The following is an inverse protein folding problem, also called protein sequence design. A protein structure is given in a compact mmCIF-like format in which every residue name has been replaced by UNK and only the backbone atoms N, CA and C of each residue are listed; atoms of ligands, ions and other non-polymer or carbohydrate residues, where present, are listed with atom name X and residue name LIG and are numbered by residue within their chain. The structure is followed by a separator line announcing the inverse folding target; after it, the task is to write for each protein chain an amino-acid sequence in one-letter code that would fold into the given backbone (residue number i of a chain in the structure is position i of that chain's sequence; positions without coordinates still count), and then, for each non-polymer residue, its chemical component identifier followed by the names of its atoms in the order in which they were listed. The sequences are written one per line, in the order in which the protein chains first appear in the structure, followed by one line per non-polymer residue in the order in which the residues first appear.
data_IF_403533831702
#
_entry.id   IF_403533831702
#
_cell.length_a   1.000
_cell.length_b   1.000
_cell.length_c   1.000
_cell.angle_alpha   90.00
_cell.angle_beta   90.00
_cell.angle_gamma   90.00
#
_symmetry.space_group_name_H-M   'P 1'
#
loop_
_entity.id
_entity.type
_entity.pdbx_description
1 polymer ?
#
# COMPACT_ATOMS: atom_id res chain seq x y z
N UNK A 1 29.28 -58.07 26.00
CA UNK A 1 27.68 -57.59 25.89
C UNK A 1 27.94 -56.40 24.85
N UNK A 2 26.83 -56.00 24.03
CA UNK A 2 26.75 -54.82 23.37
C UNK A 2 25.37 -54.13 23.69
N UNK A 3 25.83 -53.15 24.98
CA UNK A 3 24.39 -52.61 25.49
C UNK A 3 24.49 -50.77 24.81
N UNK A 4 26.03 -50.20 24.88
CA UNK A 4 25.89 -49.30 24.67
C UNK A 4 25.99 -48.05 23.12
N UNK A 5 25.74 -49.53 21.78
CA UNK A 5 25.27 -48.97 20.73
C UNK A 5 23.53 -48.33 20.59
N UNK A 6 23.25 -48.90 21.42
CA UNK A 6 21.87 -48.94 20.84
C UNK A 6 21.01 -47.57 21.70
N UNK A 7 22.18 -47.39 22.83
CA UNK A 7 21.60 -45.84 23.48
C UNK A 7 21.70 -45.29 22.72
N UNK A 8 22.74 -45.01 21.73
CA UNK A 8 23.33 -43.73 20.77
C UNK A 8 21.90 -44.09 19.97
N UNK A 9 21.97 -44.94 19.59
CA UNK A 9 21.25 -45.03 18.47
C UNK A 9 19.63 -44.65 18.70
N UNK A 10 18.85 -44.92 19.81
CA UNK A 10 17.77 -44.11 20.33
C UNK A 10 17.39 -42.67 20.22
N UNK A 11 18.68 -42.37 21.49
CA UNK A 11 18.70 -40.86 21.22
C UNK A 11 18.96 -39.84 20.08
N UNK A 12 19.29 -40.18 18.62
CA UNK A 12 19.45 -39.99 17.69
C UNK A 12 17.95 -40.13 16.77
N UNK A 13 17.39 -41.14 16.85
CA UNK A 13 16.36 -40.92 17.00
C UNK A 13 15.14 -40.16 17.78
N UNK A 14 15.21 -40.01 18.69
CA UNK A 14 14.75 -39.13 19.39
C UNK A 14 14.70 -37.98 19.25
N UNK A 15 15.76 -37.58 18.88
CA UNK A 15 16.52 -36.15 18.33
C UNK A 15 15.69 -35.69 17.21
N UNK A 16 16.18 -36.84 16.40
CA UNK A 16 15.50 -36.68 14.91
C UNK A 16 13.50 -36.05 14.73
N UNK A 17 13.01 -37.10 15.61
CA UNK A 17 11.75 -37.41 15.95
C UNK A 17 11.36 -35.04 17.02
N UNK A 18 12.03 -34.88 17.29
CA UNK A 18 11.81 -33.67 18.23
C UNK A 18 12.04 -32.46 17.16
N UNK A 19 13.26 -32.88 16.27
CA UNK A 19 13.27 -31.82 14.72
C UNK A 19 12.03 -31.91 14.21
N UNK A 20 11.29 -33.20 14.01
CA UNK A 20 10.38 -33.17 12.81
C UNK A 20 9.06 -32.75 13.54
N UNK A 21 8.84 -32.72 14.73
CA UNK A 21 7.83 -32.39 15.41
C UNK A 21 7.41 -30.96 15.47
N UNK A 22 9.21 -29.97 15.74
CA UNK A 22 9.41 -28.50 16.09
C UNK A 22 9.11 -28.12 13.99
N UNK A 23 9.74 -28.62 13.20
CA UNK A 23 9.33 -28.79 12.02
C UNK A 23 7.70 -28.47 11.52
N UNK A 24 7.34 -29.41 11.83
CA UNK A 24 5.44 -29.77 11.15
C UNK A 24 4.79 -28.61 12.82
N UNK A 25 5.02 -27.96 13.60
CA UNK A 25 4.70 -27.12 14.76
C UNK A 25 4.81 -25.23 13.85
N UNK A 26 5.95 -25.28 12.72
CA UNK A 26 5.99 -24.28 12.28
C UNK A 26 5.33 -24.07 10.96
N UNK A 27 4.97 -25.54 10.75
CA UNK A 27 4.23 -24.97 9.69
C UNK A 27 2.65 -24.60 9.97
N UNK A 28 2.05 -25.08 10.87
CA UNK A 28 1.01 -24.47 11.76
C UNK A 28 1.17 -23.00 11.46
N UNK A 29 1.69 -22.45 11.75
CA UNK A 29 1.80 -20.77 12.34
C UNK A 29 1.21 -20.51 10.92
N UNK A 30 1.28 -20.97 9.99
CA UNK A 30 1.23 -20.18 8.55
C UNK A 30 -0.61 -20.12 8.13
N UNK A 31 -1.05 -21.00 9.34
CA UNK A 31 -2.39 -21.47 9.35
C UNK A 31 -3.35 -20.16 9.84
N UNK A 32 -2.57 -19.98 10.65
CA UNK A 32 -3.54 -18.29 11.26
C UNK A 32 -3.56 -17.14 10.71
N UNK A 33 -4.40 -16.95 10.48
CA UNK A 33 -4.83 -15.13 9.47
C UNK A 33 -4.04 -14.35 10.37
N UNK A 34 -2.66 -13.94 10.06
CA UNK A 34 -2.20 -12.51 9.91
C UNK A 34 -3.19 -11.63 9.94
N UNK A 35 -3.57 -10.99 11.28
CA UNK A 35 -4.35 -9.85 11.32
C UNK A 35 -3.64 -8.68 11.29
N UNK A 36 -3.06 -8.09 10.23
CA UNK A 36 -2.36 -7.24 9.46
C UNK A 36 -3.15 -6.28 9.48
N UNK A 37 -3.18 -5.36 10.66
CA UNK A 37 -3.82 -4.03 11.17
C UNK A 37 -2.67 -3.25 10.74
N UNK A 38 -3.25 -2.81 9.45
CA UNK A 38 -2.94 -1.85 9.26
C UNK A 38 -3.48 -0.23 9.76
N UNK A 39 -2.45 0.31 10.83
CA UNK A 39 -2.57 1.47 11.58
C UNK A 39 -2.11 2.97 10.48
N UNK A 40 -2.74 3.27 10.13
CA UNK A 40 -3.08 4.53 9.60
C UNK A 40 -2.46 5.56 10.77
N UNK A 41 -1.04 5.90 10.44
CA UNK A 41 -0.86 7.21 11.21
C UNK A 41 -1.98 8.25 11.08
N UNK A 42 -2.67 8.55 12.09
CA UNK A 42 -3.84 9.47 11.67
C UNK A 42 -3.43 10.69 12.28
N UNK A 43 -2.22 11.34 12.41
CA UNK A 43 -1.50 12.48 13.34
C UNK A 43 -0.33 12.97 12.07
N UNK A 44 -0.84 12.94 10.88
CA UNK A 44 -0.72 13.63 10.02
C UNK A 44 -1.69 14.93 9.79
N UNK A 45 -1.27 15.68 10.03
CA UNK A 45 -1.69 17.15 9.83
C UNK A 45 -2.11 17.50 8.35
N UNK A 46 -3.43 16.63 7.67
CA UNK A 46 -3.68 16.96 6.20
C UNK A 46 -3.44 18.91 5.95
N UNK A 47 -2.63 19.18 5.38
CA UNK A 47 -2.67 20.56 4.66
C UNK A 47 -3.87 20.95 4.39
N UNK A 48 -4.22 22.40 4.67
CA UNK A 48 -5.39 22.88 4.41
C UNK A 48 -6.06 22.98 2.93
N UNK A 49 -4.24 23.43 2.30
CA UNK A 49 -4.54 23.29 0.50
C UNK A 49 -3.43 22.26 0.57
N UNK A 50 -4.09 20.81 -0.14
CA UNK A 50 -3.09 20.37 -1.07
C UNK A 50 -2.75 20.90 -1.93
N UNK A 51 -3.62 21.03 -2.85
CA UNK A 51 -3.28 21.77 -4.25
C UNK A 51 -3.98 22.74 -4.57
N UNK A 52 -3.40 23.65 -5.69
CA UNK A 52 -3.31 24.75 -6.06
C UNK A 52 -4.00 24.90 -7.55
N UNK A 53 -4.82 25.61 -7.92
CA UNK A 53 -5.15 25.24 -9.67
C UNK A 53 -5.02 27.12 -10.09
N UNK A 54 -4.96 27.32 -11.14
CA UNK A 54 -4.84 27.97 -12.24
C UNK A 54 -5.78 27.57 -13.85
N UNK A 55 -6.21 28.22 -14.01
CA UNK A 55 -7.28 28.50 -15.56
C UNK A 55 -6.98 29.26 -16.35
N UNK A 56 -6.30 28.88 -17.50
CA UNK A 56 -6.44 29.92 -18.40
C UNK A 56 -6.95 29.90 -19.63
N UNK A 57 -7.33 30.86 -20.67
CA UNK A 57 -7.49 30.35 -22.01
C UNK A 57 -6.81 30.68 -22.83
N UNK A 58 -6.74 30.02 -24.25
CA UNK A 58 -5.66 29.73 -25.12
C UNK A 58 -6.44 29.86 -26.60
N UNK A 59 -6.76 30.80 -26.92
CA UNK A 59 -6.45 32.49 -27.04
C UNK A 59 -6.85 32.88 -25.55
N UNK A 60 -6.35 34.05 -25.34
CA UNK A 60 -6.46 34.71 -23.90
C UNK A 60 -7.90 34.95 -23.93
N UNK A 61 -8.04 35.85 -24.92
CA UNK A 61 -9.67 36.55 -25.11
C UNK A 61 -10.26 35.75 -26.95
N UNK A 62 -10.81 34.62 -26.47
CA UNK A 62 -11.44 34.20 -28.01
C UNK A 62 -12.57 34.92 -28.29
N UNK A 63 -12.67 35.17 -29.61
CA UNK A 63 -13.91 35.56 -30.14
C UNK A 63 -15.19 34.74 -29.85
N UNK A 64 -16.55 35.13 -29.99
CA UNK A 64 -17.37 34.44 -30.57
C UNK A 64 -17.18 33.79 -31.50
N UNK A 65 -17.49 32.32 -31.86
CA UNK A 65 -17.61 31.19 -32.41
C UNK A 65 -16.09 30.97 -32.78
N UNK A 66 -15.31 31.39 -32.05
CA UNK A 66 -13.67 30.91 -32.06
C UNK A 66 -13.99 29.53 -30.85
N UNK A 67 -12.87 28.54 -31.20
CA UNK A 67 -12.25 27.32 -30.48
C UNK A 67 -10.75 28.16 -29.62
N UNK A 68 -11.06 27.49 -28.08
CA UNK A 68 -10.56 28.32 -27.36
C UNK A 68 -10.04 26.52 -26.57
N UNK A 69 -8.88 26.78 -25.80
CA UNK A 69 -8.40 25.07 -25.19
C UNK A 69 -8.38 26.18 -23.89
N UNK A 70 -9.38 25.55 -22.58
CA UNK A 70 -8.78 25.61 -21.26
C UNK A 70 -7.60 24.84 -20.95
N UNK A 71 -7.17 25.81 -20.24
CA UNK A 71 -5.82 25.15 -19.82
C UNK A 71 -5.62 25.40 -18.08
N UNK A 72 -5.73 24.04 -17.12
CA UNK A 72 -5.80 24.12 -15.32
C UNK A 72 -4.27 23.48 -15.32
N UNK A 73 -3.49 24.44 -15.38
CA UNK A 73 -2.14 24.20 -14.48
C UNK A 73 -2.59 24.01 -13.07
N UNK A 74 -2.32 22.65 -12.45
CA UNK A 74 -2.52 22.04 -11.18
C UNK A 74 -1.33 22.15 -10.44
N UNK A 75 -1.11 22.93 -9.53
CA UNK A 75 0.22 22.74 -8.41
C UNK A 75 -0.05 21.96 -7.01
N UNK A 76 0.42 20.93 -7.16
CA UNK A 76 0.17 19.93 -6.15
C UNK A 76 1.43 20.02 -4.95
N UNK A 77 1.34 20.05 -3.81
CA UNK A 77 2.35 20.26 -2.81
C UNK A 77 3.10 18.93 -2.58
N UNK A 78 4.50 19.25 -2.88
CA UNK A 78 5.57 18.03 -3.00
C UNK A 78 5.81 16.73 -2.09
N UNK A 79 5.09 17.62 -0.66
CA UNK A 79 4.91 16.95 0.57
C UNK A 79 3.93 15.85 0.61
N UNK A 80 3.08 16.12 -0.63
CA UNK A 80 1.86 15.13 -0.54
C UNK A 80 1.35 13.86 -1.11
N UNK A 81 3.00 13.51 -1.37
CA UNK A 81 2.65 12.66 -1.94
C UNK A 81 2.03 12.07 -2.90
N UNK A 82 1.45 10.67 -3.55
CA UNK A 82 0.30 10.34 -4.38
C UNK A 82 -0.55 11.08 -4.08
N UNK A 83 -1.22 11.26 -5.20
CA UNK A 83 -2.72 11.92 -5.31
C UNK A 83 -3.51 11.93 -6.66
N UNK A 84 -4.72 11.43 -6.80
CA UNK A 84 -5.82 11.03 -7.83
C UNK A 84 -6.79 12.38 -7.38
N UNK A 85 -6.53 13.07 -8.67
CA UNK A 85 -7.77 13.86 -9.11
C UNK A 85 -8.36 13.59 -10.22
N UNK A 86 -9.51 13.78 -10.13
CA UNK A 86 -10.85 13.16 -11.30
C UNK A 86 -11.62 14.91 -11.50
N UNK A 87 -12.07 15.08 -12.85
CA UNK A 87 -12.19 15.92 -13.33
C UNK A 87 -13.59 15.56 -13.99
N UNK A 88 -14.69 16.07 -12.84
CA UNK A 88 -16.12 16.17 -12.33
C UNK A 88 -16.33 17.37 -13.74
N UNK A 89 -17.15 16.76 -14.66
CA UNK A 89 -17.73 17.79 -15.65
C UNK A 89 -18.87 18.37 -14.65
N UNK A 90 -19.63 19.66 -14.40
CA UNK A 90 -20.44 20.63 -13.30
C UNK A 90 -21.91 20.34 -14.42
N UNK A 91 -22.75 19.73 -14.06
CA UNK A 91 -23.87 19.55 -14.81
C UNK A 91 -24.65 21.22 -14.66
N UNK A 92 -24.22 21.68 -15.21
CA UNK A 92 -24.93 23.16 -15.04
C UNK A 92 -25.53 23.27 -16.93
N UNK A 93 -27.10 24.15 -16.65
CA UNK A 93 -27.39 24.53 -18.17
C UNK A 93 -26.81 25.56 -18.32
N UNK A 94 -26.02 25.85 -19.65
CA UNK A 94 -25.45 26.87 -20.23
C UNK A 94 -26.71 27.46 -21.24
#
# INVERSE_FOLDING_TARGET
MPTLSLFKSSILRALRKLLLLLCLSLLFTSWFPYNTIAQFDDDDVIPESVVTFKVRLEPEKPRPGEHARIIVDLQIHPESGWHVFSVIPGVGDF
#
